data_IF_567460949658
#
_entry.id   IF_567460949658
#
_cell.length_a   1.000
_cell.length_b   1.000
_cell.length_c   1.000
_cell.angle_alpha   90.00
_cell.angle_beta   90.00
_cell.angle_gamma   90.00
#
_symmetry.space_group_name_H-M   'P 1'
#
loop_
_entity.id
_entity.type
_entity.pdbx_description
1 polymer ?
#
# COMPACT_ATOMS: atom_id res chain seq x y z
N UNK A 1 0.92 5.78 -3.34
CA UNK A 1 1.32 5.90 -4.82
C UNK A 1 2.75 5.74 -4.82
N UNK A 2 3.93 6.18 -4.10
CA UNK A 2 5.09 6.69 -4.78
C UNK A 2 5.80 5.17 -4.59
N UNK A 3 5.64 4.22 -3.20
CA UNK A 3 6.31 3.09 -3.53
C UNK A 3 5.70 2.00 -4.43
N UNK A 4 4.42 2.28 -4.89
CA UNK A 4 3.93 1.45 -6.10
C UNK A 4 4.44 1.86 -7.07
N UNK A 5 5.05 3.02 -7.44
CA UNK A 5 5.83 3.70 -8.94
C UNK A 5 6.96 3.08 -9.06
N UNK A 6 7.94 3.39 -7.55
CA UNK A 6 9.40 3.26 -7.89
C UNK A 6 9.40 1.77 -7.63
N UNK A 7 8.65 0.60 -6.81
CA UNK A 7 8.59 -0.65 -7.51
C UNK A 7 8.24 -1.22 -8.99
N UNK A 8 7.58 -0.49 -9.33
CA UNK A 8 7.28 -0.90 -11.19
C UNK A 8 8.26 -0.11 -11.69
N UNK A 9 9.04 0.85 -11.28
CA UNK A 9 10.21 1.32 -12.06
C UNK A 9 11.41 0.75 -12.11
N UNK A 10 11.70 0.08 -10.63
CA UNK A 10 13.03 -0.96 -10.55
C UNK A 10 12.48 -2.31 -11.82
N UNK A 11 11.63 -2.85 -11.02
CA UNK A 11 11.09 -4.48 -11.96
C UNK A 11 11.47 -4.06 -13.54
N UNK A 12 10.89 -2.90 -13.82
CA UNK A 12 10.46 -2.51 -15.25
C UNK A 12 12.61 -2.30 -15.98
N UNK A 13 13.32 -2.15 -14.88
CA UNK A 13 14.87 -2.33 -15.37
C UNK A 13 15.58 -3.22 -15.46
N UNK A 14 15.03 -4.66 -14.58
CA UNK A 14 15.65 -5.78 -14.83
C UNK A 14 14.77 -6.83 -14.96
N UNK A 15 15.00 -7.43 -16.01
CA UNK A 15 13.75 -8.95 -16.03
C UNK A 15 14.31 -10.16 -16.14
N UNK A 16 13.56 -11.22 -15.51
CA UNK A 16 14.11 -12.37 -14.74
C UNK A 16 15.21 -13.05 -15.74
N UNK A 17 15.93 -14.00 -15.21
CA UNK A 17 16.56 -14.63 -16.00
C UNK A 17 16.19 -15.51 -16.37
N UNK A 18 16.56 -16.31 -17.87
CA UNK A 18 16.62 -17.10 -18.49
C UNK A 18 16.41 -19.00 -18.07
N UNK A 19 16.03 -19.47 -17.53
CA UNK A 19 15.66 -20.52 -16.62
C UNK A 19 15.53 -22.09 -17.71
N UNK A 20 16.44 -23.01 -16.98
CA UNK A 20 16.18 -24.63 -18.05
C UNK A 20 15.64 -24.89 -16.68
N UNK A 21 14.12 -25.45 -17.10
CA UNK A 21 13.30 -27.00 -16.29
C UNK A 21 14.35 -28.09 -15.81
N UNK A 22 14.06 -28.76 -14.90
CA UNK A 22 14.69 -30.25 -14.80
C UNK A 22 13.99 -31.02 -16.20
N UNK A 23 13.85 -31.09 -16.98
CA UNK A 23 13.55 -31.58 -18.57
C UNK A 23 14.61 -31.26 -19.17
N UNK A 24 15.47 -30.31 -18.90
CA UNK A 24 16.47 -29.26 -19.69
C UNK A 24 15.60 -28.76 -21.04
N UNK A 25 13.95 -28.63 -20.96
CA UNK A 25 13.37 -27.20 -21.59
C UNK A 25 13.88 -25.77 -21.03
N UNK A 26 13.79 -24.57 -21.91
CA UNK A 26 13.51 -23.05 -21.16
C UNK A 26 12.25 -23.14 -20.65
N UNK A 27 12.61 -22.64 -19.53
CA UNK A 27 11.26 -21.81 -18.82
C UNK A 27 10.67 -20.37 -19.03
N UNK A 28 9.97 -20.34 -19.06
CA UNK A 28 9.03 -18.72 -19.43
C UNK A 28 9.72 -17.78 -18.88
N UNK A 29 10.21 -16.89 -18.67
CA UNK A 29 11.34 -15.91 -17.87
C UNK A 29 10.20 -15.21 -17.24
N UNK A 30 9.79 -15.36 -16.06
CA UNK A 30 8.32 -14.42 -15.44
C UNK A 30 9.10 -14.84 -13.61
N UNK A 31 8.70 -13.62 -13.13
CA UNK A 31 8.72 -13.74 -12.15
C UNK A 31 7.59 -12.93 -11.44
N UNK A 32 7.10 -13.09 -10.23
CA UNK A 32 6.03 -12.20 -9.44
C UNK A 32 6.10 -11.99 -7.99
N UNK A 33 5.84 -10.57 -7.74
CA UNK A 33 6.28 -9.93 -7.09
C UNK A 33 4.92 -8.76 -6.21
N UNK A 34 5.06 -8.95 -5.08
CA UNK A 34 4.28 -8.34 -4.10
C UNK A 34 4.98 -6.64 -4.15
N UNK A 35 4.24 -5.70 -3.84
CA UNK A 35 4.44 -4.24 -4.16
C UNK A 35 3.65 -3.86 -2.77
N UNK A 36 3.99 -4.27 -1.81
CA UNK A 36 2.92 -3.41 -0.33
C UNK A 36 4.11 -3.02 0.67
N UNK A 37 3.31 -2.56 1.60
CA UNK A 37 3.91 -2.90 3.14
C UNK A 37 3.84 -4.22 3.63
N UNK A 38 4.78 -4.60 4.43
CA UNK A 38 4.75 -5.78 5.22
C UNK A 38 4.84 -5.85 6.63
N UNK A 39 4.19 -3.98 6.94
CA UNK A 39 3.79 -3.79 8.61
C UNK A 39 2.19 -3.63 8.55
N UNK A 40 1.33 -4.66 9.08
CA UNK A 40 0.18 -4.64 9.23
C UNK A 40 -0.79 -3.15 9.77
N UNK A 41 -1.86 -3.12 9.42
CA UNK A 41 -2.54 -1.38 9.87
C UNK A 41 -3.86 -1.69 10.99
N UNK A 42 -3.43 -1.73 11.47
CA UNK A 42 -5.48 -1.31 12.31
C UNK A 42 -6.31 -0.53 11.79
N UNK A 43 -7.53 -0.85 11.26
CA UNK A 43 -8.51 -0.17 10.66
C UNK A 43 -8.70 1.02 11.41
N UNK A 44 -9.34 1.15 12.79
CA UNK A 44 -9.31 2.11 13.64
C UNK A 44 -8.70 3.38 13.51
N UNK A 45 -7.46 2.85 13.61
CA UNK A 45 -6.06 3.82 13.71
C UNK A 45 -6.24 4.33 12.39
N UNK A 46 -6.35 3.60 10.97
CA UNK A 46 -6.14 4.17 9.70
C UNK A 46 -7.30 5.47 9.50
N UNK A 47 -8.31 5.28 9.86
CA UNK A 47 -9.74 6.32 10.20
C UNK A 47 -9.47 7.65 11.13
N UNK A 48 -8.94 7.38 11.94
CA UNK A 48 -8.13 8.26 13.01
C UNK A 48 -6.92 8.87 12.22
N UNK A 49 -5.96 8.64 11.87
CA UNK A 49 -5.02 9.09 10.87
C UNK A 49 -5.93 9.83 9.98
N UNK A 50 -6.56 9.47 8.99
CA UNK A 50 -7.38 10.17 7.74
C UNK A 50 -8.15 11.46 8.14
N UNK A 51 -8.79 10.92 9.38
CA UNK A 51 -9.73 12.27 9.81
C UNK A 51 -8.69 13.67 10.07
N UNK A 52 -7.51 13.34 11.00
CA UNK A 52 -6.20 14.13 11.35
C UNK A 52 -5.72 14.73 10.03
N UNK A 53 -5.31 13.98 9.11
CA UNK A 53 -5.06 14.67 7.87
C UNK A 53 -5.50 15.47 6.71
N UNK A 54 -7.20 15.01 6.95
CA UNK A 54 -7.53 15.85 5.62
C UNK A 54 -8.48 17.03 7.00
N UNK A 55 -8.43 17.28 8.24
CA UNK A 55 -8.37 18.45 8.84
C UNK A 55 -7.00 19.38 8.62
N UNK A 56 -6.14 18.56 8.69
CA UNK A 56 -4.43 19.45 8.59
C UNK A 56 -4.90 19.94 7.49
N UNK A 57 -5.07 19.15 6.21
CA UNK A 57 -5.13 19.58 4.64
C UNK A 57 -6.18 21.00 4.71
N UNK A 58 -6.93 20.92 5.80
CA UNK A 58 -8.09 21.85 5.64
C UNK A 58 -9.36 21.55 4.82
N UNK A 59 -9.26 20.45 4.55
CA UNK A 59 -10.41 19.49 3.20
C UNK A 59 -11.83 19.47 4.07
N UNK A 60 -11.51 18.98 5.62
CA UNK A 60 -13.03 19.23 6.47
C UNK A 60 -12.59 20.09 7.63
N UNK A 61 -13.33 20.84 8.60
CA UNK A 61 -13.33 21.85 9.30
C UNK A 61 -12.94 21.19 10.91
N UNK A 62 -12.22 21.83 11.11
CA UNK A 62 -11.37 21.72 12.80
C UNK A 62 -12.33 20.70 13.51
N UNK A 63 -13.95 21.23 13.69
CA UNK A 63 -14.72 20.70 14.72
C UNK A 63 -15.34 19.26 13.87
N UNK A 64 -14.53 18.87 12.64
CA UNK A 64 -15.55 17.17 12.07
C UNK A 64 -15.16 16.46 13.04
N UNK A 65 -16.27 15.36 13.22
CA UNK A 65 -15.27 14.13 13.89
C UNK A 65 -16.35 13.19 12.96
N UNK A 66 -15.36 11.80 12.78
CA UNK A 66 -15.73 10.92 12.18
C UNK A 66 -16.58 9.60 13.06
N UNK A 67 -16.27 9.97 14.45
CA UNK A 67 -16.97 9.16 15.38
C UNK A 67 -18.46 8.95 15.32
N UNK A 68 -19.41 9.98 14.99
CA UNK A 68 -20.26 10.40 14.98
C UNK A 68 -21.47 9.31 13.77
N UNK A 69 -19.91 9.09 12.42
CA UNK A 69 -20.26 8.72 11.27
C UNK A 69 -19.94 6.97 11.00
N UNK A 70 -18.89 6.56 11.95
CA UNK A 70 -19.16 5.16 12.42
C UNK A 70 -20.44 4.39 12.71
N UNK A 71 -20.39 3.39 11.97
CA UNK A 71 -20.84 2.39 12.40
C UNK A 71 -20.61 1.04 12.57
N UNK A 72 -20.36 0.36 13.68
CA UNK A 72 -19.11 -0.78 13.91
C UNK A 72 -20.09 -2.16 13.34
N UNK A 73 -20.17 -2.96 12.65
CA UNK A 73 -20.56 -4.16 12.19
C UNK A 73 -19.82 -5.20 12.54
N UNK A 74 -20.31 -6.15 12.62
CA UNK A 74 -19.98 -7.46 12.64
C UNK A 74 -18.89 -8.03 11.53
N UNK A 75 -17.72 -8.77 11.45
CA UNK A 75 -17.33 -9.18 10.31
C UNK A 75 -17.72 -10.23 9.18
N UNK A 76 -17.42 -9.57 8.38
CA UNK A 76 -18.16 -10.19 6.83
C UNK A 76 -17.44 -11.16 7.15
N UNK A 77 -18.58 -12.48 6.13
CA UNK A 77 -18.39 -13.72 6.37
C UNK A 77 -16.77 -13.42 4.77
N UNK A 78 -15.55 -14.40 5.31
CA UNK A 78 -14.85 -14.54 4.12
C UNK A 78 -13.82 -13.17 4.30
N UNK A 79 -13.91 -12.45 5.52
CA UNK A 79 -12.75 -11.31 5.72
C UNK A 79 -11.98 -12.24 6.55
N UNK A 80 -10.65 -11.70 6.58
CA UNK A 80 -9.60 -11.85 7.64
C UNK A 80 -9.12 -11.13 8.37
N UNK A 81 -8.71 -11.35 9.58
CA UNK A 81 -8.56 -10.28 11.08
C UNK A 81 -7.21 -8.87 10.68
N UNK A 82 -6.28 -10.03 9.64
CA UNK A 82 -4.95 -9.26 9.24
C UNK A 82 -4.21 -9.36 7.77
N UNK A 83 -4.40 -8.71 7.00
CA UNK A 83 -3.39 -9.14 5.75
C UNK A 83 -2.34 -8.69 5.51
N UNK A 84 -1.18 -8.47 5.11
CA UNK A 84 0.32 -7.77 4.73
C UNK A 84 0.84 -8.81 3.72
N UNK A 85 1.42 -7.51 2.49
CA UNK A 85 2.19 -8.24 1.55
C UNK A 85 3.56 -8.96 2.20
N UNK A 86 3.82 -10.15 1.62
CA UNK A 86 5.11 -10.68 1.61
C UNK A 86 6.18 -9.95 0.44
N UNK A 87 6.95 -8.99 0.93
CA UNK A 87 7.91 -8.14 0.12
C UNK A 87 9.14 -8.49 -0.44
N UNK A 88 9.77 -9.82 0.83
CA UNK A 88 10.98 -10.15 0.56
C UNK A 88 11.78 -10.58 -0.46
N UNK A 89 10.84 -11.18 -1.94
CA UNK A 89 11.52 -11.32 -2.96
C UNK A 89 11.58 -10.14 -4.00
N UNK A 90 10.99 -9.10 -3.25
CA UNK A 90 11.35 -7.28 -3.99
C UNK A 90 12.35 -6.98 -3.40
N UNK A 91 12.58 -6.95 -2.19
CA UNK A 91 14.00 -6.44 -1.47
C UNK A 91 15.00 -7.08 -2.03
N UNK A 92 14.97 -8.25 -1.95
CA UNK A 92 16.54 -9.70 -2.65
C UNK A 92 16.81 -9.29 -4.05
N UNK A 93 16.00 -9.07 -4.93
CA UNK A 93 15.52 -9.18 -6.63
C UNK A 93 16.33 -7.65 -6.99
N UNK A 94 15.08 -6.91 -6.43
CA UNK A 94 15.59 -5.39 -6.65
C UNK A 94 16.10 -4.24 -5.58
N UNK A 95 16.48 -4.71 -4.57
CA UNK A 95 17.20 -3.72 -3.67
C UNK A 95 16.17 -2.84 -3.14
N UNK A 96 14.96 -2.88 -3.16
CA UNK A 96 13.71 -2.05 -2.34
C UNK A 96 12.73 -2.51 -1.59
N UNK A 97 12.43 -2.13 -0.69
CA UNK A 97 11.57 -1.95 0.51
C UNK A 97 10.44 -0.91 0.46
N UNK A 98 9.23 -1.08 0.20
CA UNK A 98 8.15 -0.65 0.45
C UNK A 98 8.06 0.24 2.00
N UNK A 99 8.39 1.31 2.32
CA UNK A 99 8.43 1.84 3.41
C UNK A 99 7.86 3.11 3.92
N UNK A 100 6.88 3.48 2.82
CA UNK A 100 5.53 4.81 3.49
C UNK A 100 5.06 4.65 4.47
N UNK A 101 5.06 5.49 5.57
CA UNK A 101 4.41 5.13 6.76
C UNK A 101 2.61 5.11 5.96
N UNK A 102 1.80 4.84 6.89
CA UNK A 102 0.40 5.03 6.69
C UNK A 102 -0.12 6.95 7.09
N UNK A 103 0.78 7.45 7.82
CA UNK A 103 0.55 8.58 8.09
C UNK A 103 0.91 9.54 7.07
N UNK A 104 1.91 9.26 6.58
CA UNK A 104 2.29 9.93 5.14
C UNK A 104 2.09 10.26 4.07
N UNK A 105 1.33 8.51 3.44
CA UNK A 105 0.98 8.26 3.02
C UNK A 105 -0.64 9.23 2.62
N UNK A 106 -1.26 8.97 4.04
CA UNK A 106 -2.78 10.05 4.12
C UNK A 106 -2.53 11.11 4.36
N UNK A 107 -1.30 11.99 4.65
CA UNK A 107 -0.71 13.09 4.43
C UNK A 107 -1.14 13.47 3.05
N UNK A 108 -0.33 12.80 2.33
CA UNK A 108 -0.09 13.15 0.66
C UNK A 108 -1.77 12.95 -0.05
N UNK A 109 -2.01 11.98 0.23
CA UNK A 109 -3.72 11.92 -0.34
C UNK A 109 -4.53 12.51 0.48
N UNK A 110 -4.43 13.32 1.18
CA UNK A 110 -5.44 14.56 2.05
C UNK A 110 -4.95 16.27 1.05
N UNK A 111 -3.76 16.41 0.80
CA UNK A 111 -2.89 17.14 0.20
C UNK A 111 -3.51 17.27 -1.04
N UNK A 112 -3.39 15.99 -1.98
CA UNK A 112 -3.93 16.05 -3.17
C UNK A 112 -5.85 15.88 -3.46
N UNK A 113 -6.02 15.33 -2.41
CA UNK A 113 -7.65 15.60 -2.76
C UNK A 113 -7.89 17.20 -2.72
N UNK A 114 -6.97 17.97 -1.82
CA UNK A 114 -7.67 19.23 -1.45
C UNK A 114 -7.50 19.93 -3.29
N UNK A 115 -6.55 20.01 -3.25
CA UNK A 115 -5.31 20.24 -4.60
C UNK A 115 -6.51 20.00 -6.18
N UNK A 116 -6.55 19.12 -5.92
CA UNK A 116 -7.89 18.71 -7.18
C UNK A 116 -9.55 18.83 -7.38
N UNK A 117 -10.11 18.81 -5.85
CA UNK A 117 -11.26 18.84 -5.43
C UNK A 117 -12.07 19.79 -5.06
N UNK A 118 -10.97 20.64 -4.32
CA UNK A 118 -11.58 21.98 -3.43
C UNK A 118 -10.51 23.53 -4.37
#
# INVERSE_FOLDING_TARGET
MDDIVEGVKRVMKGAPEKATGEDGLPVPPYAVYNIGNSNPENLLDFVDILQQELIRAEVLPADYDFESHKELVPMQPGDVPVTFADTEPLERDYGFKPNTSLRDGLRKFAEWYKEFYL
#
